data_IF_607589380600
#
_entry.id   IF_607589380600
#
_cell.length_a   1.000
_cell.length_b   1.000
_cell.length_c   1.000
_cell.angle_alpha   90.00
_cell.angle_beta   90.00
_cell.angle_gamma   90.00
#
_symmetry.space_group_name_H-M   'P 1'
#
loop_
_entity.id
_entity.type
_entity.pdbx_description
1 polymer ?
#
# COMPACT_ATOMS: atom_id res chain seq x y z
N UNK A 1 -32.66 -27.34 0.39
CA UNK A 1 -31.80 -26.21 1.57
C UNK A 1 -32.20 -25.49 2.02
N UNK A 2 -32.28 -24.87 3.03
CA UNK A 2 -32.51 -23.33 3.72
C UNK A 2 -31.49 -22.11 3.21
N UNK A 3 -31.90 -21.15 2.54
CA UNK A 3 -30.52 -20.41 1.78
C UNK A 3 -30.38 -19.74 3.37
N UNK A 4 -29.02 -19.72 3.25
CA UNK A 4 -27.92 -18.69 3.93
C UNK A 4 -28.40 -17.45 3.88
N UNK A 5 -28.11 -16.16 4.70
CA UNK A 5 -28.43 -14.82 4.92
C UNK A 5 -27.70 -14.74 5.64
N UNK A 6 -26.88 -13.79 5.03
CA UNK A 6 -25.60 -12.95 6.52
C UNK A 6 -26.19 -10.94 6.40
N UNK A 7 -25.89 -10.55 7.66
CA UNK A 7 -26.09 -9.30 7.89
C UNK A 7 -24.93 -9.13 9.17
N UNK A 8 -24.72 -7.93 9.19
CA UNK A 8 -24.03 -6.86 10.24
C UNK A 8 -25.01 -6.36 11.52
N UNK A 9 -25.10 -7.23 12.43
CA UNK A 9 -26.38 -7.06 13.17
C UNK A 9 -25.90 -6.02 14.59
N UNK A 10 -24.59 -5.41 14.84
CA UNK A 10 -24.08 -4.64 15.81
C UNK A 10 -22.82 -4.39 15.72
N UNK A 11 -21.75 -3.32 16.38
CA UNK A 11 -20.72 -2.78 16.45
C UNK A 11 -20.68 -1.47 16.82
N UNK A 12 -19.63 -0.78 17.38
CA UNK A 12 -19.53 0.70 17.23
C UNK A 12 -19.10 1.57 15.60
N UNK A 13 -18.21 0.42 14.92
CA UNK A 13 -17.90 0.47 13.52
C UNK A 13 -18.35 0.06 12.43
N UNK A 14 -19.62 -0.44 12.76
CA UNK A 14 -20.98 -1.31 11.87
C UNK A 14 -21.27 -0.36 10.54
N UNK A 15 -21.46 0.78 10.75
CA UNK A 15 -21.61 1.41 9.62
C UNK A 15 -20.80 1.91 8.62
N UNK A 16 -19.51 1.59 8.86
CA UNK A 16 -18.17 1.76 7.81
C UNK A 16 -18.06 0.66 7.27
N UNK A 17 -19.11 -0.84 7.42
CA UNK A 17 -18.82 -2.22 6.53
C UNK A 17 -19.79 -2.36 5.68
N UNK A 18 -19.68 -3.08 5.12
CA UNK A 18 -20.84 -3.45 4.28
C UNK A 18 -20.90 -5.46 4.05
N UNK A 19 -21.72 -5.72 3.42
CA UNK A 19 -21.95 -7.42 3.74
C UNK A 19 -22.58 -8.20 2.48
N UNK A 20 -21.99 -8.96 1.57
CA UNK A 20 -23.00 -9.39 0.57
C UNK A 20 -23.43 -10.19 1.07
N UNK A 21 -24.81 -10.62 0.01
CA UNK A 21 -25.71 -11.66 0.44
C UNK A 21 -25.03 -13.31 0.25
N UNK A 22 -23.67 -13.44 -0.12
CA UNK A 22 -23.07 -14.54 0.12
C UNK A 22 -22.03 -14.16 1.27
N UNK A 23 -22.13 -13.11 1.98
CA UNK A 23 -21.36 -13.71 3.16
C UNK A 23 -19.89 -12.66 3.31
N UNK A 24 -19.51 -11.80 1.93
CA UNK A 24 -17.87 -10.94 1.83
C UNK A 24 -18.68 -9.63 2.47
N UNK A 25 -17.31 -9.82 3.73
CA UNK A 25 -17.56 -8.74 4.30
C UNK A 25 -16.39 -7.75 3.61
N UNK A 26 -16.95 -6.62 3.82
CA UNK A 26 -15.69 -5.25 3.04
C UNK A 26 -16.00 -3.76 3.73
N UNK A 27 -14.93 -2.93 3.60
CA UNK A 27 -14.92 -1.49 4.00
C UNK A 27 -16.16 -1.06 2.56
N UNK A 28 -17.16 0.19 3.12
CA UNK A 28 -18.25 0.71 2.38
C UNK A 28 -16.99 2.06 2.01
N UNK A 29 -16.09 2.44 2.26
CA UNK A 29 -14.90 3.21 1.39
C UNK A 29 -13.60 2.59 1.98
N UNK A 30 -12.48 3.36 1.36
CA UNK A 30 -11.35 2.99 1.75
C UNK A 30 -10.99 3.29 2.95
N UNK A 31 -10.71 2.78 4.21
CA UNK A 31 -9.98 3.39 5.49
C UNK A 31 -8.87 4.24 4.71
N UNK A 32 -8.30 5.04 6.03
CA UNK A 32 -7.46 5.65 6.18
C UNK A 32 -6.72 5.62 6.93
N UNK A 33 -5.72 5.66 7.45
CA UNK A 33 -4.85 5.08 8.43
C UNK A 33 -4.45 5.97 9.22
N UNK A 34 -3.80 7.31 8.39
CA UNK A 34 -4.09 8.54 9.59
C UNK A 34 -5.00 9.35 9.39
N UNK A 35 -6.28 9.17 9.15
CA UNK A 35 -7.43 9.83 9.93
C UNK A 35 -8.49 8.64 9.80
N UNK A 36 -8.42 8.08 10.61
CA UNK A 36 -9.03 6.81 10.86
C UNK A 36 -10.82 7.09 11.75
N UNK A 37 -11.53 6.40 10.75
CA UNK A 37 -12.91 6.58 10.67
C UNK A 37 -14.17 6.05 11.93
N UNK A 38 -12.96 5.24 12.66
CA UNK A 38 -13.77 4.35 13.34
C UNK A 38 -14.25 4.99 14.81
N UNK A 39 -15.18 5.02 15.97
CA UNK A 39 -16.20 5.82 16.58
C UNK A 39 -14.70 5.93 17.52
N UNK A 40 -13.29 5.54 18.02
CA UNK A 40 -12.42 6.00 18.75
C UNK A 40 -11.27 6.18 18.43
N UNK A 41 -11.31 6.29 17.12
CA UNK A 41 -9.87 6.77 16.25
C UNK A 41 -8.28 5.75 16.54
N UNK A 42 -8.72 4.48 16.52
CA UNK A 42 -7.21 3.84 17.19
C UNK A 42 -7.06 3.12 15.99
N UNK A 43 -8.03 2.84 14.75
CA UNK A 43 -7.73 1.72 13.41
C UNK A 43 -7.97 0.95 14.28
N UNK A 44 -8.94 0.15 14.89
CA UNK A 44 -9.36 -0.85 15.77
C UNK A 44 -10.79 -0.65 15.17
N UNK A 45 -11.31 -1.10 14.33
CA UNK A 45 -12.82 -1.44 13.70
C UNK A 45 -13.53 -2.86 14.37
N UNK A 46 -14.75 -2.36 14.77
CA UNK A 46 -15.56 -3.25 16.00
C UNK A 46 -16.75 -3.52 15.66
N UNK A 47 -17.00 -4.72 15.19
CA UNK A 47 -18.28 -4.78 14.59
C UNK A 47 -18.80 -6.39 14.91
N UNK A 48 -20.14 -6.70 14.81
CA UNK A 48 -20.78 -7.92 14.90
C UNK A 48 -21.41 -8.82 13.63
N UNK A 49 -21.20 -9.85 13.02
CA UNK A 49 -22.07 -10.07 11.74
C UNK A 49 -22.73 -11.06 12.70
N UNK A 50 -24.22 -11.67 11.51
CA UNK A 50 -25.09 -12.78 11.35
C UNK A 50 -25.04 -13.61 10.79
N UNK A 51 -25.43 -14.58 10.77
CA UNK A 51 -25.95 -15.66 9.60
C UNK A 51 -27.20 -16.11 9.82
N UNK A 52 -28.21 -16.49 8.95
CA UNK A 52 -29.53 -17.13 9.55
C UNK A 52 -29.65 -18.09 8.46
N UNK A 53 -30.28 -19.36 8.54
CA UNK A 53 -31.08 -19.57 7.49
C UNK A 53 -33.11 -19.72 7.50
N UNK A 54 -32.94 -18.46 8.53
CA UNK A 54 -34.32 -18.33 8.79
C UNK A 54 -35.21 -19.01 9.81
N UNK A 55 -34.35 -20.18 10.75
CA UNK A 55 -35.12 -20.81 11.27
C UNK A 55 -33.51 -20.82 12.86
N UNK A 56 -32.81 -20.74 12.80
CA UNK A 56 -31.64 -20.30 13.67
C UNK A 56 -31.02 -19.49 13.23
N UNK A 57 -29.61 -19.18 13.93
CA UNK A 57 -28.95 -17.98 14.10
C UNK A 57 -27.75 -18.22 14.62
N UNK A 58 -26.96 -17.90 13.88
CA UNK A 58 -25.64 -17.77 14.67
C UNK A 58 -24.97 -16.34 14.75
N UNK A 59 -24.17 -16.17 15.20
CA UNK A 59 -22.68 -14.70 15.16
C UNK A 59 -21.75 -14.50 15.63
N UNK A 60 -21.28 -13.91 15.32
CA UNK A 60 -19.78 -13.79 15.22
C UNK A 60 -19.18 -12.14 15.32
N UNK A 61 -18.96 -11.41 16.44
CA UNK A 61 -17.61 -10.22 16.98
C UNK A 61 -16.71 -10.44 16.13
N UNK A 62 -16.20 -9.43 15.63
CA UNK A 62 -14.85 -8.98 14.50
C UNK A 62 -14.45 -7.96 15.12
N UNK A 63 -13.34 -8.27 15.10
CA UNK A 63 -11.99 -6.76 15.55
C UNK A 63 -11.78 -6.76 13.72
N UNK A 64 -11.19 -6.08 13.17
CA UNK A 64 -10.41 -5.21 12.38
C UNK A 64 -9.46 -4.47 12.44
N UNK A 65 -8.35 -4.42 12.32
CA UNK A 65 -7.30 -3.77 12.43
C UNK A 65 -6.25 -3.09 11.22
N UNK A 66 -6.84 -1.99 10.79
CA UNK A 66 -6.14 -0.95 9.34
C UNK A 66 -4.71 -0.97 10.13
N UNK A 67 -4.01 -1.30 9.17
CA UNK A 67 -2.04 -0.67 9.53
C UNK A 67 -1.85 -0.11 8.73
N UNK A 68 -0.94 0.51 9.21
CA UNK A 68 -0.22 2.01 8.38
C UNK A 68 0.59 1.24 7.40
N UNK A 69 0.64 1.69 6.03
CA UNK A 69 1.74 1.58 5.17
C UNK A 69 2.39 2.59 4.57
N UNK A 70 3.60 1.70 4.11
CA UNK A 70 4.68 3.01 3.05
C UNK A 70 3.90 3.13 1.90
N UNK A 71 3.30 4.02 1.12
CA UNK A 71 2.49 4.16 0.14
C UNK A 71 3.44 4.91 -0.84
N UNK A 72 3.54 4.79 -2.62
CA UNK A 72 3.60 5.63 -3.08
C UNK A 72 3.38 5.25 -4.21
N UNK A 73 3.87 5.99 -5.78
CA UNK A 73 3.86 5.95 -7.11
C UNK A 73 4.76 6.08 -7.89
N UNK A 74 5.26 4.69 -8.75
CA UNK A 74 5.53 4.85 -9.95
C UNK A 74 5.64 5.57 -10.62
N UNK A 75 6.46 5.98 -11.73
CA UNK A 75 5.63 7.20 -12.69
C UNK A 75 6.97 7.07 -13.74
N UNK A 76 7.12 6.87 -14.78
CA UNK A 76 7.34 7.18 -15.99
C UNK A 76 6.56 6.65 -17.14
N UNK A 77 5.09 7.31 -17.32
CA UNK A 77 3.75 6.50 -17.49
C UNK A 77 3.48 5.86 -16.22
N UNK A 78 2.22 5.46 -15.75
CA UNK A 78 2.02 5.12 -14.73
C UNK A 78 2.21 3.33 -15.24
N UNK A 79 2.90 2.59 -14.56
CA UNK A 79 3.88 1.58 -14.64
C UNK A 79 3.01 0.35 -13.40
N UNK A 80 2.27 0.02 -14.32
CA UNK A 80 1.48 -1.59 -13.62
C UNK A 80 2.28 -2.76 -13.33
N UNK A 81 2.15 -3.62 -12.35
CA UNK A 81 2.49 -4.83 -11.74
C UNK A 81 3.87 -4.97 -11.65
N UNK A 82 4.45 -3.80 -11.27
CA UNK A 82 5.90 -3.88 -10.84
C UNK A 82 6.33 -4.28 -9.95
N UNK A 83 7.77 -5.05 -9.55
CA UNK A 83 7.55 -4.99 -8.55
C UNK A 83 8.01 -4.04 -7.69
N UNK A 84 7.79 -3.58 -6.32
CA UNK A 84 8.49 -2.69 -5.38
C UNK A 84 8.52 -3.19 -4.22
N UNK A 85 10.04 -2.70 -3.99
CA UNK A 85 10.41 -3.21 -2.48
C UNK A 85 11.50 -2.06 -1.96
N UNK A 86 11.12 -1.96 -0.31
CA UNK A 86 12.34 -1.43 0.35
C UNK A 86 13.27 -1.83 0.58
N UNK A 87 14.53 -1.57 -0.14
CA UNK A 87 16.06 -1.69 -0.06
C UNK A 87 16.65 -1.53 1.46
N UNK A 88 17.09 -1.79 2.45
CA UNK A 88 17.06 -1.35 3.73
C UNK A 88 18.69 -1.63 3.82
N UNK A 89 19.62 -2.41 3.25
CA UNK A 89 20.59 -2.99 3.00
C UNK A 89 21.79 -2.02 2.11
N UNK A 90 20.77 -1.30 1.12
CA UNK A 90 21.33 -0.86 -0.03
C UNK A 90 21.74 -1.91 -1.04
N UNK A 91 21.69 -3.34 -1.27
CA UNK A 91 22.73 -4.02 -2.45
C UNK A 91 21.78 -3.80 -3.22
N UNK A 92 20.66 -3.68 -3.53
CA UNK A 92 19.50 -3.64 -5.01
C UNK A 92 18.99 -4.62 -5.03
N UNK A 93 18.73 -5.75 -4.44
CA UNK A 93 18.61 -6.83 -4.17
C UNK A 93 16.67 -7.04 -3.61
N UNK A 94 15.74 -7.50 -3.65
CA UNK A 94 14.74 -7.77 -2.93
C UNK A 94 15.18 -9.16 -1.82
N UNK A 95 15.31 -8.34 -0.79
CA UNK A 95 15.66 -9.39 0.24
C UNK A 95 14.41 -10.02 1.05
N UNK A 96 14.55 -11.06 1.57
CA UNK A 96 13.13 -11.81 2.71
C UNK A 96 12.62 -10.97 3.38
N UNK A 97 13.71 -10.39 4.20
CA UNK A 97 12.78 -9.55 5.28
C UNK A 97 12.97 -7.98 4.98
N UNK A 98 12.62 -7.84 3.79
CA UNK A 98 12.54 -6.37 2.97
C UNK A 98 10.99 -5.92 2.64
N UNK A 99 10.64 -5.40 3.06
CA UNK A 99 9.26 -5.06 2.78
C UNK A 99 8.57 -4.54 1.43
N UNK A 100 7.76 -5.62 0.26
CA UNK A 100 7.73 -5.64 -1.16
C UNK A 100 5.95 -5.50 -1.33
N UNK A 101 5.79 -5.49 -2.51
CA UNK A 101 4.52 -4.90 -2.84
C UNK A 101 4.44 -5.09 -4.73
N UNK A 102 3.89 -4.77 -5.31
CA UNK A 102 3.55 -4.45 -6.80
C UNK A 102 2.68 -3.16 -6.67
N UNK A 103 3.04 -2.86 -8.19
CA UNK A 103 1.92 -1.40 -8.17
C UNK A 103 0.62 -1.94 -8.94
N UNK A 104 -0.55 -1.10 -8.92
CA UNK A 104 -1.71 -0.82 -9.41
C UNK A 104 -1.92 -0.56 -10.94
N UNK A 105 -2.72 -0.45 -11.65
CA UNK A 105 -3.19 0.26 -12.56
C UNK A 105 -2.62 1.45 -13.25
N UNK A 106 -2.57 2.21 -11.87
CA UNK A 106 -2.41 3.37 -12.03
C UNK A 106 -0.84 3.79 -11.88
N UNK A 107 -0.19 2.70 -11.17
CA UNK A 107 1.08 2.64 -10.90
C UNK A 107 1.32 2.90 -9.27
N UNK A 108 -0.37 3.34 -8.53
CA UNK A 108 0.50 3.14 -6.85
C UNK A 108 0.88 1.46 -6.37
N UNK A 109 1.85 2.02 -5.06
CA UNK A 109 1.84 0.86 -4.55
C UNK A 109 1.73 0.99 -2.81
N UNK A 110 1.87 -0.22 -2.28
CA UNK A 110 2.17 0.07 -0.88
C UNK A 110 2.60 -1.41 0.02
N UNK A 111 3.00 -0.77 0.43
CA UNK A 111 4.46 -2.14 1.28
C UNK A 111 3.86 -1.51 3.18
N UNK A 112 4.50 -2.90 3.54
CA UNK A 112 4.04 -2.78 4.75
C UNK A 112 5.16 -1.95 5.53
N UNK A 113 4.40 -1.09 6.74
CA UNK A 113 5.63 -0.40 7.78
C UNK A 113 6.80 -1.02 7.74
N UNK A 114 8.06 -0.21 7.68
CA UNK A 114 9.34 -0.77 8.63
C UNK A 114 10.54 0.50 8.80
N UNK A 115 11.24 0.07 9.44
CA UNK A 115 11.81 0.70 10.24
C UNK A 115 13.31 1.24 9.45
N UNK A 116 13.73 2.37 9.44
CA UNK A 116 14.16 3.06 8.64
C UNK A 116 15.89 2.99 9.14
N UNK A 117 17.29 2.48 8.24
CA UNK A 117 17.83 1.62 9.30
C UNK A 117 18.68 3.28 9.86
N UNK A 118 19.15 3.47 10.71
CA UNK A 118 20.03 4.49 11.18
C UNK A 118 21.22 5.21 10.42
N UNK A 119 21.28 6.41 9.81
CA UNK A 119 22.07 6.82 9.29
C UNK A 119 21.25 7.16 7.38
N UNK A 120 20.52 6.80 7.68
CA UNK A 120 20.15 6.44 6.00
C UNK A 120 20.11 5.46 5.12
N UNK A 121 20.00 5.41 3.97
CA UNK A 121 20.38 4.69 2.64
C UNK A 121 19.37 3.40 2.52
N UNK A 122 18.38 4.06 2.98
CA UNK A 122 17.11 2.69 2.46
C UNK A 122 16.68 3.31 0.77
N UNK A 123 16.42 2.17 0.21
CA UNK A 123 15.69 3.05 -1.11
C UNK A 123 13.98 2.32 -1.28
N UNK A 124 13.96 2.86 -2.18
CA UNK A 124 12.34 2.72 -2.61
C UNK A 124 12.69 1.82 -4.17
N UNK A 125 12.98 0.83 -4.49
CA UNK A 125 13.20 0.49 -6.10
C UNK A 125 11.66 -0.52 -6.42
N UNK A 126 11.99 -0.16 -7.92
CA UNK A 126 10.78 -0.61 -8.63
C UNK A 126 11.55 -1.28 -9.48
N UNK A 127 11.16 -2.81 -9.88
CA UNK A 127 11.61 -3.64 -11.32
C UNK A 127 10.16 -3.78 -11.68
N UNK A 128 10.93 -3.87 -13.40
CA UNK A 128 10.18 -4.46 -14.35
C UNK A 128 8.68 -3.95 -14.08
N UNK A 129 7.31 -4.49 -14.73
CA UNK A 129 6.08 -3.89 -14.96
C UNK A 129 6.06 -3.82 -16.16
N UNK A 130 4.20 -3.11 -16.39
CA UNK A 130 4.13 -2.89 -17.59
C UNK A 130 3.68 -1.43 -18.11
N UNK A 131 3.82 -0.67 -18.65
CA UNK A 131 3.78 0.76 -19.02
C UNK A 131 2.03 0.73 -19.65
N UNK A 132 1.20 1.30 -18.47
CA UNK A 132 -0.13 1.28 -18.23
C UNK A 132 -0.60 2.05 -19.76
N UNK A 133 -0.04 2.84 -20.45
CA UNK A 133 -0.52 3.69 -21.62
C UNK A 133 0.03 3.34 -22.94
N UNK A 134 1.20 2.62 -22.97
CA UNK A 134 1.41 1.74 -24.03
C UNK A 134 1.19 0.01 -24.43
N UNK A 135 0.77 -0.71 -23.04
CA UNK A 135 1.04 -1.82 -22.83
C UNK A 135 2.29 -2.83 -22.93
N UNK A 136 3.19 -2.07 -22.92
CA UNK A 136 4.44 -2.26 -23.32
C UNK A 136 4.81 -3.34 -22.42
N UNK A 137 5.76 -4.17 -22.00
CA UNK A 137 5.80 -4.91 -21.30
C UNK A 137 7.88 -3.91 -20.86
N UNK A 138 7.69 -3.85 -19.65
CA UNK A 138 9.51 -3.52 -19.51
C UNK A 138 10.00 -3.79 -18.68
N UNK A 139 10.62 -5.41 -18.72
CA UNK A 139 10.85 -6.17 -17.69
C UNK A 139 12.55 -6.06 -17.07
N UNK A 140 13.07 -5.35 -18.25
CA UNK A 140 14.89 -4.57 -17.52
C UNK A 140 14.45 -3.26 -16.62
N UNK A 141 13.42 -2.53 -16.61
CA UNK A 141 13.41 -1.48 -16.11
C UNK A 141 13.57 -1.37 -14.45
N UNK A 142 14.22 -0.72 -14.10
CA UNK A 142 14.86 -0.48 -12.84
C UNK A 142 14.65 1.19 -12.50
N UNK A 143 13.40 1.24 -11.52
CA UNK A 143 13.67 2.62 -10.79
C UNK A 143 13.67 2.86 -9.46
N UNK A 144 14.48 4.03 -8.63
CA UNK A 144 15.37 4.23 -7.68
C UNK A 144 14.94 5.38 -7.47
N UNK A 145 13.92 5.77 -5.85
CA UNK A 145 14.09 6.51 -5.29
C UNK A 145 14.81 6.56 -4.00
N UNK A 146 15.03 7.58 -2.90
CA UNK A 146 15.38 7.49 -1.71
C UNK A 146 13.88 7.26 -1.11
N UNK A 147 14.20 6.96 0.06
CA UNK A 147 13.42 6.68 1.11
C UNK A 147 12.90 8.18 1.58
N UNK A 148 11.59 8.84 1.59
CA UNK A 148 11.47 10.21 2.25
C UNK A 148 11.91 10.19 3.73
N UNK A 149 12.65 10.78 4.18
CA UNK A 149 12.42 11.29 5.74
C UNK A 149 11.53 11.20 6.78
N UNK A 150 10.35 11.52 6.23
CA UNK A 150 8.87 11.29 6.92
C UNK A 150 7.86 10.45 5.58
N UNK A 151 8.03 8.65 6.48
CA UNK A 151 7.78 7.81 5.32
C UNK A 151 6.28 7.99 5.72
N UNK A 152 5.80 8.91 6.42
CA UNK A 152 3.85 9.28 5.85
C UNK A 152 3.62 9.88 4.64
N UNK A 153 4.95 10.06 3.91
CA UNK A 153 4.63 11.00 2.69
C UNK A 153 4.74 10.07 1.39
N UNK A 154 3.99 9.77 0.17
CA UNK A 154 3.75 9.02 -0.61
C UNK A 154 4.95 9.26 -1.72
N UNK A 155 5.96 8.47 -1.46
CA UNK A 155 7.73 7.89 -2.32
C UNK A 155 6.75 8.39 -3.72
N UNK A 156 7.26 9.35 -4.53
CA UNK A 156 7.61 9.22 -5.67
C UNK A 156 8.46 8.05 -6.90
N UNK A 157 8.46 7.26 -7.51
CA UNK A 157 9.71 6.52 -7.96
C UNK A 157 9.90 7.11 -9.65
N UNK A 158 10.32 7.44 -10.08
CA UNK A 158 10.65 7.90 -11.60
C UNK A 158 12.01 8.16 -11.73
N UNK A 159 12.24 8.65 -13.40
CA UNK A 159 13.64 8.49 -13.60
C UNK A 159 14.30 9.94 -12.98
N UNK A 160 13.39 10.53 -13.26
CA UNK A 160 14.65 11.53 -12.74
C UNK A 160 15.13 11.74 -10.79
N UNK A 161 13.78 10.60 -9.76
CA UNK A 161 14.41 10.13 -8.77
C UNK A 161 15.63 8.54 -8.86
N UNK A 162 15.35 8.50 -9.62
CA UNK A 162 16.61 7.66 -10.50
C UNK A 162 17.81 8.46 -10.71
N UNK A 163 17.64 8.39 -11.12
CA UNK A 163 18.96 9.79 -11.35
C UNK A 163 19.49 10.57 -10.00
N UNK A 164 18.96 11.37 -9.19
CA UNK A 164 19.00 11.54 -7.92
C UNK A 164 19.49 10.78 -6.89
N UNK A 165 19.18 9.62 -6.79
CA UNK A 165 19.39 8.55 -5.78
C UNK A 165 20.71 8.25 -6.38
N UNK A 166 21.83 8.10 -7.06
CA UNK A 166 23.21 8.24 -7.53
C UNK A 166 23.91 8.91 -7.53
N UNK A 167 23.27 10.52 -6.92
CA UNK A 167 24.07 11.56 -6.74
C UNK A 167 24.67 11.80 -5.50
N UNK A 168 25.59 11.87 -5.46
CA UNK A 168 26.40 11.53 -4.06
C UNK A 168 26.72 12.75 -2.72
N UNK A 169 26.42 13.69 -3.64
CA UNK A 169 26.30 15.04 -2.61
C UNK A 169 25.26 16.04 -2.76
N UNK A 170 24.69 16.10 -2.02
CA UNK A 170 23.70 17.63 -2.22
C UNK A 170 24.11 18.19 -2.97
N UNK A 171 25.44 18.89 -3.30
CA UNK A 171 25.97 20.08 -4.34
C UNK A 171 24.94 19.12 -5.60
N UNK A 172 25.86 17.87 -6.25
CA UNK A 172 25.31 17.20 -7.35
C UNK A 172 24.08 17.11 -7.39
N UNK A 173 23.29 16.60 -6.30
CA UNK A 173 21.84 16.91 -6.13
C UNK A 173 21.45 17.85 -6.95
N UNK A 174 21.57 19.02 -6.65
CA UNK A 174 20.90 20.46 -6.82
C UNK A 174 21.57 20.71 -8.30
N UNK A 175 22.60 20.48 -8.55
CA UNK A 175 22.75 20.80 -10.17
C UNK A 175 22.45 19.91 -11.09
N UNK A 176 21.99 18.30 -11.05
CA UNK A 176 20.95 18.04 -11.75
C UNK A 176 20.16 18.41 -11.94
N UNK A 177 18.91 18.86 -10.37
CA UNK A 177 18.00 19.57 -10.68
C UNK A 177 17.76 21.17 -11.37
N UNK A 178 18.40 21.76 -11.87
CA UNK A 178 18.95 22.80 -12.46
C UNK A 178 19.10 22.71 -14.42
N UNK A 179 19.98 21.31 -14.28
CA UNK A 179 19.86 21.76 -15.65
C UNK A 179 19.15 20.23 -16.66
N UNK A 180 17.57 20.52 -16.29
CA UNK A 180 16.63 19.83 -16.50
C UNK A 180 15.56 20.92 -16.61
#
# INVERSE_FOLDING_TARGET
GNSLSFSILSGDDQSLFRITSSGVLSFASMPDFESPGDADIDNTYLLTVQVTDGSLNDSQSLTVTVTDAFQGRVVDAPITGALVFVDLNSNNQKDTDEPSGATDANGYFNVATFTSPQGGGARVISKGGTDAKTGTALPELALVSDVPADVTQLASVTPLTTLLSFASTPEIKAQVLVSL
#
